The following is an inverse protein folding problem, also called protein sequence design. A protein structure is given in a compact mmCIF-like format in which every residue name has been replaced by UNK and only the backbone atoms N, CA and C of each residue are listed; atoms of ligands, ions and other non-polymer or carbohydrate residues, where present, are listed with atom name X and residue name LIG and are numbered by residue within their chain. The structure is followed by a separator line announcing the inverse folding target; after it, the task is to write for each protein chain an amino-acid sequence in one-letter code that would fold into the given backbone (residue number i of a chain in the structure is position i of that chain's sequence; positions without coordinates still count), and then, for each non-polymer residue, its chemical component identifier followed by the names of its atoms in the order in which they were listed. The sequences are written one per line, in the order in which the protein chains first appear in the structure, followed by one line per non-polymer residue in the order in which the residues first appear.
data_IF_445489960823
#
_entry.id   IF_445489960823
#
_cell.length_a   1.000
_cell.length_b   1.000
_cell.length_c   1.000
_cell.angle_alpha   90.00
_cell.angle_beta   90.00
_cell.angle_gamma   90.00
#
_symmetry.space_group_name_H-M   'P 1'
#
loop_
_entity.id
_entity.type
_entity.pdbx_description
1 polymer ?
#
# COMPACT_ATOMS: atom_id res chain seq x y z
N UNK A 1 -82.58 -30.74 -23.39
CA UNK A 1 -82.95 -29.17 -23.00
C UNK A 1 -81.55 -29.26 -21.98
N UNK A 2 -81.52 -27.50 -21.75
CA UNK A 2 -80.51 -27.51 -21.25
C UNK A 2 -80.76 -27.18 -19.78
N UNK A 3 -79.95 -27.17 -19.03
CA UNK A 3 -80.05 -25.89 -17.62
C UNK A 3 -79.13 -26.29 -16.51
N UNK A 4 -78.99 -25.04 -16.49
CA UNK A 4 -77.14 -25.23 -15.35
C UNK A 4 -77.82 -25.26 -13.79
N UNK A 5 -76.54 -25.90 -13.25
CA UNK A 5 -76.49 -24.62 -11.63
C UNK A 5 -75.26 -24.99 -11.12
N UNK A 6 -74.22 -23.94 -11.33
CA UNK A 6 -73.00 -23.21 -10.56
C UNK A 6 -72.94 -24.16 -9.01
N UNK A 7 -71.20 -24.65 -9.12
CA UNK A 7 -70.69 -24.41 -7.90
C UNK A 7 -69.76 -24.39 -7.70
N UNK A 8 -69.06 -22.78 -6.96
CA UNK A 8 -68.21 -22.01 -7.15
C UNK A 8 -66.55 -23.30 -6.82
N UNK A 9 -65.53 -23.00 -7.09
CA UNK A 9 -64.64 -23.30 -6.60
C UNK A 9 -63.49 -22.94 -5.87
N UNK A 10 -63.73 -23.03 -4.29
CA UNK A 10 -62.71 -22.50 -3.26
C UNK A 10 -60.94 -23.12 -3.94
N UNK A 11 -60.10 -22.74 -3.64
CA UNK A 11 -58.77 -22.76 -3.12
C UNK A 11 -57.54 -21.56 -3.66
N UNK A 12 -56.95 -20.70 -2.64
CA UNK A 12 -55.92 -20.23 -2.47
C UNK A 12 -54.70 -19.62 -2.88
N UNK A 13 -55.10 -17.87 -3.15
CA UNK A 13 -54.08 -16.95 -3.09
C UNK A 13 -52.33 -17.49 -3.33
N UNK A 14 -52.09 -17.00 -4.21
CA UNK A 14 -50.60 -17.15 -4.82
C UNK A 14 -50.27 -15.54 -4.86
N UNK A 15 -49.71 -15.12 -3.97
CA UNK A 15 -48.97 -13.86 -3.83
C UNK A 15 -48.19 -13.29 -5.16
N UNK A 16 -47.89 -12.28 -5.47
CA UNK A 16 -47.31 -11.89 -6.42
C UNK A 16 -45.10 -11.42 -5.93
N UNK A 17 -45.08 -12.95 -5.95
CA UNK A 17 -43.76 -13.50 -5.72
C UNK A 17 -42.70 -14.07 -6.73
N UNK A 18 -43.32 -14.38 -8.06
CA UNK A 18 -42.79 -15.33 -9.20
C UNK A 18 -42.30 -14.34 -10.42
N UNK A 19 -42.41 -13.03 -10.18
CA UNK A 19 -42.18 -11.77 -11.28
C UNK A 19 -40.92 -11.37 -10.71
N UNK A 20 -40.62 -11.24 -9.65
CA UNK A 20 -39.15 -10.57 -8.93
C UNK A 20 -38.26 -11.84 -9.25
N UNK A 21 -38.25 -12.62 -9.10
CA UNK A 21 -37.45 -13.86 -9.14
C UNK A 21 -37.02 -14.04 -10.84
N UNK A 22 -37.84 -13.94 -11.46
CA UNK A 22 -38.01 -14.43 -12.99
C UNK A 22 -37.49 -12.50 -13.34
N UNK A 23 -37.39 -11.70 -12.63
CA UNK A 23 -36.93 -10.37 -13.14
C UNK A 23 -35.53 -10.46 -12.20
N UNK A 24 -34.85 -10.72 -11.21
CA UNK A 24 -33.51 -11.21 -11.22
C UNK A 24 -32.79 -12.17 -11.85
N UNK A 25 -33.07 -13.14 -12.42
CA UNK A 25 -32.71 -14.46 -13.39
C UNK A 25 -32.92 -13.50 -14.56
N UNK A 26 -33.77 -12.41 -15.37
CA UNK A 26 -33.20 -11.83 -16.77
C UNK A 26 -32.51 -10.58 -16.38
N UNK A 27 -32.18 -10.18 -14.99
CA UNK A 27 -30.81 -9.02 -14.49
C UNK A 27 -29.67 -9.57 -14.89
N UNK A 28 -29.51 -11.42 -14.05
CA UNK A 28 -28.19 -12.25 -14.11
C UNK A 28 -27.99 -12.33 -15.42
N UNK A 29 -28.98 -12.90 -16.43
CA UNK A 29 -28.82 -13.35 -17.98
C UNK A 29 -28.20 -12.39 -19.00
N UNK A 30 -28.61 -10.87 -18.65
CA UNK A 30 -28.11 -9.86 -19.32
C UNK A 30 -26.80 -9.39 -19.02
N UNK A 31 -26.62 -9.57 -17.44
CA UNK A 31 -24.92 -9.04 -16.71
C UNK A 31 -24.28 -10.19 -17.41
N UNK A 32 -24.38 -11.39 -17.12
CA UNK A 32 -23.96 -12.88 -18.26
C UNK A 32 -23.49 -12.40 -19.48
N UNK A 33 -24.78 -11.88 -20.50
CA UNK A 33 -24.40 -11.35 -21.81
C UNK A 33 -23.77 -10.38 -22.11
N UNK A 34 -23.45 -9.70 -21.16
CA UNK A 34 -22.43 -8.40 -21.61
C UNK A 34 -21.29 -9.19 -20.89
N UNK A 35 -20.80 -10.04 -19.84
CA UNK A 35 -19.82 -9.89 -19.71
C UNK A 35 -18.54 -11.29 -21.24
N UNK A 36 -19.93 -11.59 -21.58
CA UNK A 36 -19.19 -12.58 -22.80
C UNK A 36 -19.53 -11.83 -23.70
N UNK A 37 -19.99 -10.68 -23.86
CA UNK A 37 -19.81 -9.55 -25.42
C UNK A 37 -18.36 -9.00 -24.88
N UNK A 38 -17.84 -8.46 -23.97
CA UNK A 38 -16.78 -8.20 -23.42
C UNK A 38 -15.34 -9.15 -24.04
N UNK A 39 -15.53 -10.22 -23.63
CA UNK A 39 -14.45 -11.49 -24.38
C UNK A 39 -14.82 -12.02 -25.43
N UNK A 40 -15.65 -11.47 -26.31
CA UNK A 40 -15.70 -11.32 -27.58
C UNK A 40 -15.18 -10.48 -28.41
N UNK A 41 -14.75 -9.47 -28.20
CA UNK A 41 -14.18 -8.06 -28.55
C UNK A 41 -12.67 -8.40 -27.95
N UNK A 42 -11.78 -9.28 -27.53
CA UNK A 42 -10.40 -8.56 -27.29
C UNK A 42 -10.00 -9.69 -27.95
N UNK A 43 -10.26 -10.75 -29.02
CA UNK A 43 -10.19 -11.75 -29.88
C UNK A 43 -9.89 -11.49 -31.40
N UNK A 44 -10.55 -10.30 -31.74
CA UNK A 44 -10.71 -10.00 -33.31
C UNK A 44 -10.18 -8.16 -33.56
N UNK A 45 -8.88 -8.23 -33.15
CA UNK A 45 -8.55 -6.39 -33.75
C UNK A 45 -7.21 -6.84 -32.97
N UNK A 46 -5.73 -7.05 -33.96
CA UNK A 46 -4.64 -6.61 -34.03
C UNK A 46 -5.01 -5.70 -34.97
N UNK A 47 -3.97 -4.41 -34.98
CA UNK A 47 -3.80 -3.06 -35.38
C UNK A 47 -3.94 -2.12 -35.11
N UNK A 48 -3.31 -1.34 -34.93
CA UNK A 48 -3.75 0.37 -35.27
C UNK A 48 -4.85 1.05 -33.98
N UNK A 49 -3.68 2.15 -33.61
CA UNK A 49 -3.91 3.35 -33.01
C UNK A 49 -4.61 4.22 -31.77
N UNK A 50 -3.63 4.82 -31.29
CA UNK A 50 -4.18 5.65 -30.00
C UNK A 50 -5.34 5.91 -29.81
N UNK A 51 -5.76 5.67 -28.45
CA UNK A 51 -6.78 6.60 -27.68
C UNK A 51 -7.52 5.93 -26.66
N UNK A 52 -6.55 5.34 -25.58
CA UNK A 52 -7.30 5.15 -24.65
C UNK A 52 -6.34 4.37 -23.44
N UNK A 53 -5.57 4.80 -22.47
CA UNK A 53 -4.12 4.20 -21.63
C UNK A 53 -5.21 4.50 -20.50
N UNK A 54 -6.24 3.35 -20.18
CA UNK A 54 -6.96 3.53 -18.86
C UNK A 54 -6.08 3.23 -17.76
N UNK A 55 -5.93 4.13 -16.96
CA UNK A 55 -5.14 4.43 -15.68
C UNK A 55 -4.95 3.02 -14.73
N UNK A 56 -3.93 2.71 -14.35
CA UNK A 56 -2.81 1.79 -14.05
C UNK A 56 -3.55 0.63 -14.65
N UNK A 57 -2.27 0.08 -15.74
CA UNK A 57 -2.28 -1.61 -15.31
C UNK A 57 -1.94 -1.98 -14.16
N UNK A 58 -2.77 -2.26 -13.01
CA UNK A 58 -3.11 -2.89 -12.04
C UNK A 58 -2.38 -3.88 -12.29
N UNK A 59 -1.48 -4.47 -11.62
CA UNK A 59 -0.47 -5.54 -12.02
C UNK A 59 -1.18 -6.25 -10.69
N UNK A 60 -2.33 -7.05 -11.32
CA UNK A 60 -3.51 -7.60 -10.82
C UNK A 60 -2.66 -8.83 -10.07
N UNK A 61 -1.56 -9.20 -8.96
CA UNK A 61 -1.35 -10.21 -8.62
C UNK A 61 -2.24 -11.45 -8.84
N UNK A 62 -1.51 -12.51 -8.81
CA UNK A 62 -2.41 -13.77 -8.54
C UNK A 62 -2.36 -14.16 -7.30
N UNK A 63 -3.56 -14.64 -7.37
CA UNK A 63 -4.30 -14.75 -5.81
C UNK A 63 -3.40 -16.32 -5.10
N UNK A 64 -2.19 -16.26 -5.45
CA UNK A 64 -1.03 -16.95 -5.04
C UNK A 64 0.15 -16.24 -4.30
N UNK A 65 0.59 -14.97 -5.59
CA UNK A 65 1.45 -13.83 -4.78
C UNK A 65 0.39 -12.93 -3.32
N UNK A 66 -0.74 -13.25 -3.39
CA UNK A 66 -1.26 -12.41 -2.72
C UNK A 66 -1.23 -12.85 -1.21
N UNK A 67 -1.38 -14.67 -1.35
CA UNK A 67 -1.38 -15.00 -0.42
C UNK A 67 -0.20 -15.38 -0.12
N UNK A 68 1.36 -15.67 -0.96
CA UNK A 68 2.95 -15.30 0.14
C UNK A 68 3.13 -14.30 0.24
N UNK A 69 2.56 -13.31 -0.10
CA UNK A 69 2.88 -11.83 0.25
C UNK A 69 2.15 -11.41 1.86
N UNK A 70 1.24 -11.93 2.21
CA UNK A 70 0.43 -11.90 3.29
C UNK A 70 0.93 -12.64 4.66
N UNK A 71 1.59 -13.82 4.23
CA UNK A 71 2.28 -15.03 4.41
C UNK A 71 3.41 -14.68 5.20
N UNK A 72 4.45 -13.89 4.07
CA UNK A 72 5.83 -13.47 4.67
C UNK A 72 5.65 -11.75 5.30
N UNK A 73 5.01 -11.28 5.45
CA UNK A 73 4.61 -9.42 5.56
C UNK A 73 5.00 -9.32 6.64
N UNK A 74 4.61 -10.29 8.03
CA UNK A 74 5.29 -10.18 8.83
C UNK A 74 6.69 -10.21 9.61
N UNK A 75 7.05 -11.35 8.96
CA UNK A 75 8.60 -11.64 9.20
C UNK A 75 9.26 -10.71 8.29
N UNK A 76 8.78 -9.98 6.68
CA UNK A 76 9.86 -9.36 6.31
C UNK A 76 9.48 -7.78 7.40
N UNK A 77 8.12 -7.36 7.48
CA UNK A 77 8.43 -6.36 8.83
C UNK A 77 8.91 -6.26 9.97
N UNK A 78 8.92 -7.74 10.38
CA UNK A 78 10.08 -7.37 11.51
C UNK A 78 11.88 -7.51 11.18
N UNK A 79 11.83 -7.58 10.59
CA UNK A 79 13.23 -7.88 9.67
C UNK A 79 14.24 -6.67 9.12
N UNK A 80 13.13 -6.06 8.93
CA UNK A 80 13.00 -4.54 8.24
C UNK A 80 13.13 -3.82 8.93
N UNK A 81 12.33 -3.81 10.50
CA UNK A 81 12.67 -3.07 11.71
C UNK A 81 14.40 -3.10 12.51
N UNK A 82 14.29 -4.47 12.55
CA UNK A 82 15.61 -4.82 12.68
C UNK A 82 16.71 -4.15 11.90
N UNK A 83 16.69 -4.41 10.83
CA UNK A 83 17.65 -3.54 9.89
C UNK A 83 17.62 -2.01 9.89
N UNK A 84 16.70 -1.52 10.25
CA UNK A 84 16.18 0.20 10.01
C UNK A 84 16.90 0.97 11.13
N UNK A 85 16.64 -0.21 12.59
CA UNK A 85 17.31 0.45 13.44
C UNK A 85 18.89 0.10 13.61
N UNK A 86 19.30 -0.88 13.26
CA UNK A 86 21.02 -0.96 13.37
C UNK A 86 21.51 -0.10 12.48
N UNK A 87 20.64 0.37 11.18
CA UNK A 87 21.08 1.19 10.21
C UNK A 87 21.46 3.19 10.88
N UNK A 88 20.37 2.81 11.63
CA UNK A 88 19.93 4.45 12.44
C UNK A 88 21.05 4.63 13.71
N UNK A 89 21.09 2.79 14.12
CA UNK A 89 22.56 2.93 15.10
C UNK A 89 24.09 3.40 14.23
N UNK A 90 24.15 2.68 13.08
CA UNK A 90 25.69 3.01 12.67
C UNK A 90 25.92 4.35 12.01
N UNK A 91 24.49 4.90 11.44
CA UNK A 91 24.45 6.29 11.22
C UNK A 91 24.82 7.55 11.99
N UNK A 92 24.16 7.26 12.95
CA UNK A 92 24.48 8.02 14.33
C UNK A 92 25.65 7.99 14.88
N UNK A 93 26.39 6.94 14.85
CA UNK A 93 27.62 6.44 15.21
C UNK A 93 28.78 7.77 14.24
N UNK A 94 28.71 7.16 12.83
CA UNK A 94 29.57 7.87 11.95
C UNK A 94 29.03 9.47 11.90
N UNK A 95 27.55 10.12 12.36
CA UNK A 95 27.72 11.55 12.34
C UNK A 95 28.61 11.68 14.11
N UNK A 96 28.50 11.23 15.29
CA UNK A 96 29.23 11.93 16.02
C UNK A 96 30.44 11.50 15.65
N UNK A 97 31.37 11.21 14.57
CA UNK A 97 32.82 11.33 14.21
C UNK A 97 33.19 9.55 14.74
N UNK A 98 32.45 8.95 14.89
CA UNK A 98 32.96 8.01 15.40
C UNK A 98 33.01 6.46 13.79
N UNK A 99 33.94 7.24 12.79
CA UNK A 99 33.89 6.29 11.25
C UNK A 99 35.04 5.99 11.33
N UNK A 100 34.99 4.47 11.09
CA UNK A 100 35.69 3.41 10.83
C UNK A 100 35.35 3.02 9.64
N UNK A 101 36.30 2.35 8.81
CA UNK A 101 36.50 1.53 7.72
C UNK A 101 35.14 0.52 7.94
N UNK A 102 35.83 -0.58 9.14
CA UNK A 102 34.40 -1.45 9.23
C UNK A 102 33.23 -0.84 9.50
N UNK A 103 33.12 0.42 9.97
CA UNK A 103 31.03 0.75 10.17
C UNK A 103 30.62 1.11 8.75
N UNK A 104 31.79 1.82 8.20
CA UNK A 104 31.31 1.62 6.19
C UNK A 104 30.89 0.73 5.54
N UNK A 105 31.42 -0.30 6.09
CA UNK A 105 31.19 -1.80 5.52
C UNK A 105 30.06 -2.36 5.60
N UNK A 106 29.46 -2.11 7.48
CA UNK A 106 28.62 -2.57 8.32
C UNK A 106 27.29 -1.60 7.86
N UNK A 107 27.56 -0.44 7.05
CA UNK A 107 26.23 0.35 6.98
C UNK A 107 25.82 -0.03 5.06
N UNK A 108 27.50 -0.52 4.38
CA UNK A 108 27.26 -0.92 3.11
C UNK A 108 25.71 -2.05 2.93
N UNK A 109 27.01 -3.18 3.93
CA UNK A 109 25.81 -4.57 4.03
C UNK A 109 24.27 -4.36 4.47
N UNK A 110 24.33 -3.90 5.36
CA UNK A 110 23.07 -3.29 6.01
C UNK A 110 21.64 -2.70 5.16
N UNK A 111 22.45 -1.64 4.17
CA UNK A 111 21.67 -0.78 3.03
C UNK A 111 21.27 -2.08 2.26
N UNK A 112 22.39 -2.73 1.73
CA UNK A 112 21.79 -3.96 0.84
C UNK A 112 20.74 -5.25 1.12
N UNK A 113 21.00 -5.85 2.84
CA UNK A 113 20.03 -6.69 3.49
C UNK A 113 18.60 -5.74 3.49
N UNK A 114 18.56 -3.77 3.36
CA UNK A 114 17.25 -3.02 3.52
C UNK A 114 17.09 -3.20 2.74
N UNK A 115 17.38 -3.22 1.09
CA UNK A 115 17.33 -3.25 -0.15
C UNK A 115 16.07 -4.89 -0.54
N UNK A 116 17.26 -5.84 0.33
CA UNK A 116 16.65 -7.09 0.02
C UNK A 116 15.15 -7.46 0.67
N UNK A 117 14.73 -6.61 1.35
CA UNK A 117 13.69 -6.66 1.99
C UNK A 117 12.67 -5.62 1.32
N UNK A 118 13.12 -4.83 0.88
CA UNK A 118 11.96 -3.65 0.65
C UNK A 118 12.15 -3.78 -0.34
N UNK A 119 12.45 -4.65 -2.12
CA UNK A 119 12.17 -4.66 -3.24
C UNK A 119 12.28 -6.75 -3.53
N UNK A 120 12.11 -7.42 -2.64
CA UNK A 120 11.84 -8.23 -2.49
C UNK A 120 11.03 -8.76 -3.65
N UNK A 121 11.13 -9.82 -4.53
CA UNK A 121 10.40 -10.25 -5.50
C UNK A 121 9.64 -11.22 -5.33
N UNK A 122 8.19 -10.53 -5.59
CA UNK A 122 6.62 -10.81 -5.82
C UNK A 122 6.31 -12.07 -6.23
N UNK A 123 6.03 -13.02 -5.83
CA UNK A 123 5.76 -14.64 -6.23
C UNK A 123 6.97 -15.34 -5.53
N UNK A 124 8.32 -15.17 -5.24
CA UNK A 124 8.66 -16.06 -4.70
C UNK A 124 8.83 -16.14 -2.73
N UNK A 125 9.19 -17.28 -2.60
CA UNK A 125 9.27 -17.65 -0.52
C UNK A 125 10.44 -16.55 -0.55
N UNK A 126 9.92 -15.74 0.28
CA UNK A 126 11.07 -14.93 1.46
C UNK A 126 11.84 -16.00 2.26
N UNK A 127 13.32 -15.46 2.53
CA UNK A 127 14.46 -16.35 2.95
C UNK A 127 14.81 -15.62 4.27
N UNK A 128 14.32 -15.81 5.14
CA UNK A 128 14.90 -14.96 6.34
C UNK A 128 16.68 -14.66 6.22
N UNK A 129 17.22 -13.70 6.58
CA UNK A 129 18.38 -12.54 7.04
C UNK A 129 18.60 -13.04 8.14
N UNK A 130 17.99 -13.62 9.37
CA UNK A 130 18.37 -14.07 10.85
C UNK A 130 18.12 -15.01 11.00
N UNK A 131 17.68 -16.13 10.03
CA UNK A 131 17.76 -17.53 10.44
C UNK A 131 19.18 -18.13 10.53
N UNK A 132 19.41 -18.82 11.75
CA UNK A 132 20.63 -19.20 11.64
C UNK A 132 21.65 -20.67 11.13
N UNK A 133 20.54 -20.99 11.09
CA UNK A 133 21.30 -22.24 10.75
C UNK A 133 20.23 -22.79 8.87
N UNK A 134 20.89 -22.08 8.09
CA UNK A 134 20.44 -22.49 6.62
C UNK A 134 20.49 -23.33 6.30
N UNK A 135 20.21 -24.41 5.29
CA UNK A 135 20.81 -25.47 4.49
C UNK A 135 21.65 -24.72 3.43
N UNK A 136 22.80 -24.94 3.17
CA UNK A 136 23.83 -24.78 1.96
C UNK A 136 22.88 -24.07 0.58
N UNK A 137 21.88 -25.36 0.21
CA UNK A 137 21.20 -24.68 -1.03
C UNK A 137 20.00 -23.95 -0.55
N UNK A 138 19.73 -23.57 0.65
CA UNK A 138 18.61 -22.25 0.89
C UNK A 138 19.32 -21.33 0.91
N UNK A 139 20.65 -21.45 1.92
CA UNK A 139 21.54 -20.18 1.19
C UNK A 139 21.99 -19.62 -0.33
N UNK A 140 22.27 -20.18 -1.02
CA UNK A 140 22.24 -20.03 -2.48
C UNK A 140 21.17 -19.53 -3.05
N UNK A 141 19.79 -19.82 -2.83
CA UNK A 141 18.58 -19.27 -2.85
C UNK A 141 18.45 -17.93 -2.60
N UNK A 142 18.87 -18.00 -1.57
CA UNK A 142 18.60 -16.28 -0.84
C UNK A 142 19.71 -15.14 -0.99
N UNK A 143 20.89 -15.74 -1.68
CA UNK A 143 21.99 -14.84 -2.31
C UNK A 143 21.61 -14.58 -3.78
N UNK A 144 20.89 -15.24 -5.03
CA UNK A 144 19.90 -14.94 -6.42
C UNK A 144 18.86 -14.39 -6.09
N UNK A 145 18.16 -14.48 -5.27
CA UNK A 145 17.23 -13.41 -4.48
C UNK A 145 17.48 -11.79 -3.95
N UNK A 146 18.67 -11.66 -3.74
CA UNK A 146 19.41 -10.67 -3.26
C UNK A 146 19.76 -10.23 -4.08
N UNK A 147 20.74 -10.76 -5.08
CA UNK A 147 21.52 -10.03 -6.29
C UNK A 147 20.20 -9.59 -7.28
N UNK A 148 19.04 -10.44 -7.29
CA UNK A 148 17.53 -9.77 -8.13
C UNK A 148 17.05 -8.42 -7.45
N UNK A 149 17.00 -8.32 -6.16
CA UNK A 149 16.64 -7.58 -5.52
C UNK A 149 16.74 -5.90 -5.62
N UNK A 150 18.46 -6.19 -5.52
CA UNK A 150 19.28 -5.37 -5.44
C UNK A 150 19.32 -4.80 -6.96
N UNK A 151 19.52 -5.43 -7.61
CA UNK A 151 19.40 -5.17 -9.50
C UNK A 151 17.89 -4.57 -9.67
N UNK A 152 16.69 -4.75 -9.20
CA UNK A 152 15.55 -3.87 -9.02
C UNK A 152 15.46 -2.91 -8.33
N UNK A 153 15.94 -2.97 -7.02
CA UNK A 153 16.21 -1.81 -6.38
C UNK A 153 17.21 -0.73 -7.22
N UNK A 154 18.19 -0.85 -7.76
CA UNK A 154 18.96 0.05 -8.26
C UNK A 154 18.66 0.93 -9.43
N UNK A 155 17.52 0.28 -10.17
CA UNK A 155 16.29 0.54 -11.52
C UNK A 155 15.43 1.54 -11.04
N UNK A 156 15.34 1.75 -9.79
CA UNK A 156 14.41 2.65 -8.81
C UNK A 156 15.05 3.72 -8.47
N UNK A 157 14.50 5.45 -8.13
CA UNK A 157 14.63 5.67 -6.70
C UNK A 157 14.22 5.46 -5.52
N UNK A 158 14.09 4.53 -5.38
CA UNK A 158 13.32 4.21 -4.08
C UNK A 158 14.44 3.35 -3.62
N UNK A 159 15.75 3.24 -4.20
CA UNK A 159 16.40 1.97 -3.94
C UNK A 159 17.83 2.99 -3.47
N UNK A 160 17.41 3.93 -3.80
CA UNK A 160 18.76 5.28 -3.50
C UNK A 160 19.28 5.09 -2.38
N UNK A 161 20.44 5.08 -1.37
CA UNK A 161 20.84 4.88 -0.17
C UNK A 161 20.28 6.38 0.61
N UNK A 162 20.03 7.81 -0.48
CA UNK A 162 18.84 8.59 0.54
C UNK A 162 17.61 8.26 0.49
N UNK A 163 17.19 7.51 -0.25
CA UNK A 163 15.46 6.91 0.24
C UNK A 163 15.91 5.96 1.05
N UNK A 164 16.81 5.13 1.09
CA UNK A 164 16.98 3.69 2.29
C UNK A 164 16.66 4.48 3.72
N UNK A 165 17.55 5.80 3.57
CA UNK A 165 17.65 6.55 4.93
C UNK A 165 16.79 7.15 5.52
N UNK A 166 15.73 8.00 4.75
CA UNK A 166 14.84 9.51 4.76
C UNK A 166 14.26 8.80 6.26
N UNK A 167 13.78 7.84 6.31
CA UNK A 167 13.12 7.39 7.45
C UNK A 167 13.85 7.82 8.95
N UNK A 168 14.98 7.98 9.07
CA UNK A 168 15.78 9.15 10.45
C UNK A 168 15.63 9.88 10.52
N UNK A 169 15.37 11.27 9.53
CA UNK A 169 15.27 12.34 8.89
C UNK A 169 13.85 12.77 9.73
N UNK A 170 13.01 12.30 9.40
CA UNK A 170 11.15 12.20 9.60
C UNK A 170 11.05 12.38 10.67
N UNK A 171 12.01 11.66 11.65
CA UNK A 171 11.47 11.54 13.29
C UNK A 171 12.00 12.78 14.21
N UNK A 172 13.44 13.39 13.46
CA UNK A 172 13.69 14.51 13.79
C UNK A 172 12.45 15.85 14.28
N UNK A 173 11.99 16.15 13.02
CA UNK A 173 10.84 17.39 12.43
C UNK A 173 9.89 16.84 13.66
N UNK A 174 9.20 15.94 13.53
CA UNK A 174 8.42 15.14 14.46
C UNK A 174 8.55 15.94 15.98
N UNK A 175 10.01 15.81 16.31
CA UNK A 175 10.06 16.36 17.63
C UNK A 175 10.27 17.72 18.29
N UNK A 176 10.88 18.25 16.93
CA UNK A 176 11.44 19.64 17.20
C UNK A 176 9.72 20.78 16.78
N UNK A 177 9.07 20.05 16.47
CA UNK A 177 7.46 20.68 16.01
C UNK A 177 6.27 20.89 16.71
N UNK A 178 6.88 20.47 18.15
CA UNK A 178 5.83 21.14 18.95
C UNK A 178 5.50 21.92 19.75
N UNK A 179 4.53 22.66 19.28
CA UNK A 179 4.17 23.87 20.20
C UNK A 179 4.60 24.96 19.36
N UNK A 180 4.12 26.13 18.57
CA UNK A 180 3.73 26.87 18.22
C UNK A 180 2.73 27.84 19.17
N UNK A 181 3.24 28.58 19.79
CA UNK A 181 2.55 29.38 20.69
C UNK A 181 1.86 30.04 19.97
N UNK A 182 0.79 30.29 19.57
CA UNK A 182 -0.30 30.95 19.06
C UNK A 182 -0.42 32.68 19.56
N UNK A 183 0.62 33.45 19.51
CA UNK A 183 0.11 34.70 19.74
C UNK A 183 -0.85 35.34 19.37
N UNK A 184 -2.11 35.75 20.37
CA UNK A 184 -2.95 36.54 19.72
C UNK A 184 -2.61 37.56 19.85
N UNK A 185 -2.57 38.55 18.81
CA UNK A 185 -2.55 39.52 19.21
C UNK A 185 -3.71 40.47 19.71
N UNK A 186 -3.58 40.89 20.68
CA UNK A 186 -4.24 41.71 21.75
C UNK A 186 -4.00 43.10 21.19
N UNK A 187 -5.56 43.87 20.73
CA UNK A 187 -4.93 45.19 19.44
C UNK A 187 -4.30 45.93 21.17
N UNK A 188 -3.63 46.98 21.27
CA UNK A 188 -3.74 47.80 21.92
C UNK A 188 -4.50 48.76 22.09
N UNK A 189 -5.87 48.81 22.68
CA UNK A 189 -6.80 49.50 22.92
C UNK A 189 -6.02 51.47 22.98
N UNK A 190 -6.39 52.29 22.13
CA UNK A 190 -6.03 53.56 21.96
C UNK A 190 -6.33 54.30 23.82
N UNK A 191 -5.31 54.74 24.25
CA UNK A 191 -5.48 55.69 25.41
C UNK A 191 -5.84 56.78 24.54
N UNK A 192 -7.08 57.14 24.61
CA UNK A 192 -7.97 58.16 24.72
C UNK A 192 -7.23 59.60 25.63
N UNK A 193 -7.04 60.58 24.80
CA UNK A 193 -6.46 61.52 25.66
C UNK A 193 -7.89 62.27 26.42
N UNK A 194 -7.06 62.24 28.14
CA UNK A 194 -7.76 62.95 28.47
C UNK A 194 -6.78 64.28 29.36
N UNK A 195 -6.49 65.49 28.26
CA UNK A 195 -6.16 66.68 28.38
C UNK A 195 -7.57 67.57 29.59
N UNK A 196 -7.57 67.62 30.57
CA UNK A 196 -7.22 68.86 30.96
C UNK A 196 -7.74 69.18 32.55
N UNK A 197 -7.16 70.61 32.91
CA UNK A 197 -7.64 70.99 34.15
C UNK A 197 -6.74 70.64 35.73
N UNK A 198 -5.56 70.73 35.89
CA UNK A 198 -5.39 71.22 37.00
C UNK A 198 -3.92 72.08 37.58
N UNK A 199 -4.09 73.50 37.96
CA UNK A 199 -3.88 75.17 38.12
C UNK A 199 -3.41 76.24 37.33
N UNK A 200 -4.13 76.65 37.25
CA UNK A 200 -4.52 77.96 38.81
C UNK A 200 -5.51 78.48 38.60
#
# INVERSE_FOLDING_TARGET
MRNNSTTMSSSSTGGPKDDTKKKKRNQKRQISRYDEKEKQHDTAKGAGGDGDIPAKRRHRYSAKEEKRAARYAKVMFFERIKLERRVKYVLNAIEKGDTSSDMLEQKKTLLDDLRYIKFFPRGQKYISLFAKDLAPAVGEKRKKLREEALEYASRTYKGDDKAMTSFIKRKQRAKTGGKAQKQVDVAPTPLEDEEDDFLL
#
